data_IF_662915424849
#
_entry.id   IF_662915424849
#
_cell.length_a   1.000
_cell.length_b   1.000
_cell.length_c   1.000
_cell.angle_alpha   90.00
_cell.angle_beta   90.00
_cell.angle_gamma   90.00
#
_symmetry.space_group_name_H-M   'P 1'
#
loop_
_entity.id
_entity.type
_entity.pdbx_description
1 polymer ?
#
# COMPACT_ATOMS: atom_id res chain seq x y z
N UNK A 1 -13.56 -2.17 2.77
CA UNK A 1 -13.98 -0.65 2.39
C UNK A 1 -12.59 0.08 2.78
N UNK A 2 -12.21 0.81 1.55
CA UNK A 2 -11.07 1.52 1.68
C UNK A 2 -10.32 2.79 1.71
N UNK A 3 -9.32 3.33 1.64
CA UNK A 3 -9.29 5.05 1.49
C UNK A 3 -9.24 5.23 0.21
N UNK A 4 -9.97 6.95 0.45
CA UNK A 4 -9.78 7.49 -0.91
C UNK A 4 -8.99 9.14 -0.74
N UNK A 5 -7.91 9.44 -1.38
CA UNK A 5 -6.76 10.26 -0.88
C UNK A 5 -7.04 11.00 -2.27
N UNK A 6 -6.76 12.26 -2.29
CA UNK A 6 -6.10 13.31 -2.99
C UNK A 6 -4.81 12.90 -3.53
N UNK A 7 -4.31 13.35 -4.19
CA UNK A 7 -2.76 13.31 -4.33
C UNK A 7 -2.01 14.25 -5.03
N UNK A 8 -0.94 14.53 -5.57
CA UNK A 8 -0.15 15.73 -6.14
C UNK A 8 -0.72 15.24 -7.41
N UNK A 9 -0.52 16.86 -8.04
CA UNK A 9 -0.90 16.48 -9.83
C UNK A 9 -0.49 15.80 -10.55
N UNK A 10 -1.08 15.07 -11.16
CA UNK A 10 -0.67 14.44 -12.69
C UNK A 10 0.23 15.86 -13.59
N UNK A 11 0.74 14.99 -14.04
CA UNK A 11 1.89 16.00 -15.49
C UNK A 11 1.72 14.95 -16.67
N UNK A 12 1.85 16.08 -17.83
CA UNK A 12 1.62 15.34 -18.81
C UNK A 12 2.84 13.78 -19.46
N UNK A 13 4.09 14.02 -18.97
CA UNK A 13 4.72 12.97 -19.06
C UNK A 13 4.15 11.62 -18.01
N UNK A 14 3.67 11.62 -17.15
CA UNK A 14 2.94 10.81 -15.89
C UNK A 14 1.89 9.76 -16.98
N UNK A 15 1.00 10.43 -17.90
CA UNK A 15 -0.15 9.58 -18.87
C UNK A 15 0.64 8.67 -19.61
N UNK A 16 1.96 9.34 -20.46
CA UNK A 16 2.65 8.57 -21.50
C UNK A 16 3.37 7.36 -20.65
N UNK A 17 3.92 7.56 -19.12
CA UNK A 17 4.63 6.59 -18.68
C UNK A 17 3.32 5.35 -18.41
N UNK A 18 2.32 6.04 -17.99
CA UNK A 18 0.94 5.15 -17.62
C UNK A 18 0.45 4.42 -18.45
N UNK A 19 0.48 4.95 -19.54
CA UNK A 19 -0.85 4.62 -20.90
C UNK A 19 0.38 4.61 -22.28
N UNK A 20 1.37 3.86 -22.40
CA UNK A 20 2.10 4.44 -23.53
C UNK A 20 1.58 3.97 -24.81
N UNK A 21 0.76 2.90 -24.70
CA UNK A 21 -0.52 3.01 -26.33
C UNK A 21 -1.14 4.17 -26.00
N UNK A 22 -2.20 4.06 -25.34
CA UNK A 22 -2.83 5.40 -25.35
C UNK A 22 -2.77 6.31 -25.36
N UNK A 23 -1.83 7.06 -25.05
CA UNK A 23 -1.54 8.07 -24.28
C UNK A 23 -0.18 8.61 -25.30
N UNK A 24 0.56 7.68 -25.52
CA UNK A 24 1.96 7.42 -26.93
C UNK A 24 1.94 8.64 -27.95
N UNK A 25 0.90 8.55 -29.00
CA UNK A 25 0.21 9.57 -29.63
C UNK A 25 0.10 10.46 -29.57
N UNK A 26 -0.56 10.82 -28.37
CA UNK A 26 -1.10 12.50 -27.64
C UNK A 26 -0.13 13.42 -27.59
N UNK A 27 -0.12 14.33 -28.45
CA UNK A 27 0.95 15.24 -27.89
C UNK A 27 0.97 15.98 -26.92
N UNK A 28 2.23 16.09 -26.36
CA UNK A 28 2.64 16.52 -24.80
C UNK A 28 1.83 18.28 -24.77
N UNK A 29 1.45 18.99 -25.58
CA UNK A 29 0.90 20.07 -25.21
C UNK A 29 -0.82 19.68 -24.75
N UNK A 30 -1.30 18.70 -25.50
CA UNK A 30 -2.52 18.03 -24.84
C UNK A 30 -2.98 17.43 -23.56
N UNK A 31 -1.72 16.64 -23.30
CA UNK A 31 -1.75 16.01 -22.11
C UNK A 31 -1.32 16.55 -20.67
N UNK A 32 -0.21 17.98 -21.24
CA UNK A 32 -0.40 19.23 -19.92
C UNK A 32 -1.36 20.15 -20.01
N UNK A 33 -2.57 20.01 -20.83
CA UNK A 33 -3.57 20.49 -20.50
C UNK A 33 -4.61 19.78 -20.11
N UNK A 34 -5.01 18.67 -20.08
CA UNK A 34 -5.58 17.56 -19.56
C UNK A 34 -5.22 17.52 -18.01
N UNK A 35 -3.46 17.31 -17.78
CA UNK A 35 -3.41 17.45 -16.46
C UNK A 35 -3.55 18.73 -15.77
N UNK A 36 -3.56 19.76 -16.52
CA UNK A 36 -3.82 21.60 -15.64
C UNK A 36 -5.51 21.38 -14.99
N UNK A 37 -6.07 20.16 -15.83
CA UNK A 37 -7.74 20.39 -15.29
C UNK A 37 -7.75 19.37 -14.57
N UNK A 38 -7.16 18.39 -14.53
CA UNK A 38 -7.56 16.73 -13.49
C UNK A 38 -7.80 17.48 -12.08
N UNK A 39 -8.22 16.36 -11.92
CA UNK A 39 -8.09 15.91 -10.15
C UNK A 39 -8.12 14.85 -9.73
N UNK A 40 -7.00 14.36 -9.05
CA UNK A 40 -6.25 13.26 -9.05
C UNK A 40 -6.44 12.65 -7.83
N UNK A 41 -7.34 11.24 -7.75
CA UNK A 41 -7.69 10.71 -6.64
C UNK A 41 -7.04 9.20 -6.83
N UNK A 42 -6.30 8.91 -5.10
CA UNK A 42 -5.39 7.64 -5.00
C UNK A 42 -6.94 6.45 -3.85
N UNK A 43 -7.01 5.79 -4.75
CA UNK A 43 -7.50 4.68 -4.10
C UNK A 43 -6.99 3.50 -3.86
N UNK A 44 -7.14 3.17 -2.39
CA UNK A 44 -6.32 1.68 -1.46
C UNK A 44 -7.59 1.36 -0.94
N UNK A 45 -7.23 -0.10 -0.84
CA UNK A 45 -7.91 -1.05 -0.19
C UNK A 45 -6.97 -1.73 0.52
N UNK A 46 -7.45 -2.71 1.43
CA UNK A 46 -7.12 -3.44 2.39
C UNK A 46 -6.60 -4.88 1.32
N UNK A 47 -5.37 -5.58 1.86
CA UNK A 47 -5.44 -6.97 1.32
C UNK A 47 -5.51 -7.13 2.72
N UNK A 48 -6.32 -8.66 2.65
CA UNK A 48 -6.58 -9.62 4.21
C UNK A 48 -5.23 -10.53 3.76
N UNK A 49 -4.70 -11.00 5.24
CA UNK A 49 -3.40 -11.68 5.25
C UNK A 49 -4.47 -13.02 4.81
N UNK A 50 -3.53 -13.81 3.66
CA UNK A 50 -3.85 -14.81 2.98
C UNK A 50 -2.94 -15.90 3.42
N UNK A 51 -3.05 -17.52 3.50
CA UNK A 51 -1.77 -18.34 3.91
C UNK A 51 -1.04 -18.15 3.11
N UNK A 52 -2.02 -18.46 1.40
CA UNK A 52 -1.29 -18.96 0.58
C UNK A 52 0.08 -17.72 -0.28
N UNK A 53 -0.44 -16.37 0.14
CA UNK A 53 -0.30 -15.14 -0.22
C UNK A 53 1.60 -15.32 0.30
N UNK A 54 2.59 -15.38 0.16
CA UNK A 54 3.58 -15.94 0.30
C UNK A 54 4.88 -15.06 -0.69
N UNK A 55 6.07 -14.74 0.15
CA UNK A 55 7.31 -14.68 -0.47
C UNK A 55 8.36 -15.90 0.06
N UNK A 56 8.72 -16.79 -0.95
CA UNK A 56 9.65 -18.21 -0.60
C UNK A 56 11.09 -17.81 -1.41
N UNK A 57 11.98 -18.54 -1.17
CA UNK A 57 12.96 -19.16 -2.17
C UNK A 57 12.81 -20.23 -2.81
N UNK A 58 12.92 -20.22 -4.18
CA UNK A 58 12.73 -20.77 -5.05
C UNK A 58 13.91 -22.60 -4.70
N UNK A 59 13.76 -23.17 -5.46
CA UNK A 59 15.16 -24.35 -5.55
C UNK A 59 16.36 -24.31 -5.95
N UNK A 60 16.90 -23.23 -6.86
CA UNK A 60 17.61 -22.24 -7.58
C UNK A 60 17.87 -21.20 -6.87
N UNK A 61 17.51 -20.93 -5.71
CA UNK A 61 17.63 -19.23 -4.93
C UNK A 61 16.85 -18.40 -5.37
N UNK A 62 16.13 -18.32 -6.56
CA UNK A 62 15.37 -17.15 -6.62
C UNK A 62 14.33 -16.95 -5.28
N UNK A 63 14.10 -15.99 -6.24
CA UNK A 63 12.74 -15.32 -4.74
C UNK A 63 11.31 -15.86 -5.52
N UNK A 64 10.79 -16.11 -5.07
CA UNK A 64 9.25 -16.65 -5.47
C UNK A 64 8.32 -15.45 -4.92
N UNK A 65 7.02 -15.25 -5.54
CA UNK A 65 6.27 -14.56 -4.88
C UNK A 65 4.83 -15.51 -5.34
N UNK A 66 4.24 -15.65 -4.74
CA UNK A 66 2.80 -16.13 -4.82
C UNK A 66 1.70 -15.16 -4.39
N UNK A 67 0.84 -14.60 -4.92
CA UNK A 67 0.37 -13.89 -4.26
C UNK A 67 -1.47 -13.69 -5.63
N UNK A 68 -2.62 -14.31 -4.97
CA UNK A 68 -3.53 -13.88 -4.98
C UNK A 68 -4.35 -12.73 -4.79
N UNK A 69 -4.80 -12.05 -5.25
CA UNK A 69 -5.69 -10.22 -4.79
C UNK A 69 -7.10 -10.96 -3.81
N UNK A 70 -6.89 -10.56 -2.91
CA UNK A 70 -8.00 -10.90 -1.97
C UNK A 70 -9.22 -9.39 -1.87
N UNK A 71 -9.14 -8.44 -2.75
CA UNK A 71 -9.49 -6.99 -2.14
C UNK A 71 -10.76 -6.26 -3.65
N UNK A 72 -10.58 -7.14 -4.30
CA UNK A 72 -11.45 -7.08 -5.56
C UNK A 72 -12.64 -6.65 -5.37
N UNK A 73 -13.39 -7.31 -4.61
CA UNK A 73 -14.61 -6.35 -4.29
C UNK A 73 -14.86 -5.10 -3.91
N UNK A 74 -14.05 -5.30 -2.69
CA UNK A 74 -13.54 -3.35 -1.92
C UNK A 74 -13.42 -2.69 -2.60
N UNK A 75 -12.48 -2.87 -3.68
CA UNK A 75 -11.58 -2.11 -4.72
C UNK A 75 -13.18 -1.49 -5.79
N UNK A 76 -13.88 -2.44 -6.02
CA UNK A 76 -14.87 -2.49 -6.97
C UNK A 76 -15.89 -1.37 -6.32
N UNK A 77 -16.45 -1.42 -5.16
CA UNK A 77 -17.49 -0.40 -4.10
C UNK A 77 -16.36 0.69 -3.77
N UNK A 78 -15.32 0.64 -3.41
CA UNK A 78 -14.33 1.90 -3.45
C UNK A 78 -14.68 3.04 -4.39
N UNK A 79 -14.70 2.22 -6.28
CA UNK A 79 -14.78 2.77 -7.41
C UNK A 79 -15.74 3.64 -7.16
N UNK A 80 -16.88 2.98 -7.16
CA UNK A 80 -18.34 3.29 -6.75
C UNK A 80 -18.80 4.07 -6.37
N UNK A 81 -17.96 4.27 -4.77
CA UNK A 81 -18.38 5.67 -3.99
C UNK A 81 -17.71 6.82 -4.40
N UNK A 82 -16.52 6.63 -5.08
CA UNK A 82 -15.80 7.80 -5.82
C UNK A 82 -16.86 8.47 -6.77
N UNK A 83 -17.05 7.28 -7.73
CA UNK A 83 -18.29 8.28 -8.67
C UNK A 83 -19.07 8.48 -8.27
N UNK A 84 -20.31 8.40 -7.30
CA UNK A 84 -21.12 8.56 -6.61
C UNK A 84 -20.72 10.10 -6.03
N UNK A 85 -19.60 9.86 -5.30
CA UNK A 85 -19.61 11.49 -4.41
C UNK A 85 -19.07 12.51 -5.54
N UNK A 86 -18.30 11.92 -7.16
CA UNK A 86 -18.26 13.11 -8.19
C UNK A 86 -19.39 13.28 -8.69
N UNK A 87 -20.25 12.41 -8.88
CA UNK A 87 -21.61 12.54 -9.33
C UNK A 87 -21.97 14.03 -8.63
N UNK A 88 -22.09 13.67 -7.44
CA UNK A 88 -23.28 14.93 -6.55
C UNK A 88 -22.38 16.30 -6.42
N UNK A 89 -21.20 16.25 -7.02
CA UNK A 89 -20.13 17.10 -7.25
C UNK A 89 -20.62 18.07 -8.68
N UNK A 90 -21.60 17.23 -9.54
CA UNK A 90 -21.70 17.89 -10.78
C UNK A 90 -21.27 17.81 -11.56
N UNK A 91 -20.35 16.49 -11.54
CA UNK A 91 -19.06 16.54 -12.25
C UNK A 91 -19.70 14.26 -13.27
N UNK A 92 -21.06 15.01 -13.73
CA UNK A 92 -21.65 13.66 -14.54
C UNK A 92 -21.08 13.78 -15.75
N UNK A 93 -21.55 12.07 -16.31
CA UNK A 93 -21.33 12.48 -17.84
C UNK A 93 -22.13 13.36 -18.37
N UNK A 94 -21.61 14.17 -19.28
CA UNK A 94 -22.58 14.71 -20.36
C UNK A 94 -22.84 14.38 -21.54
N UNK A 95 -23.86 14.89 -22.58
CA UNK A 95 -23.98 15.10 -23.98
C UNK A 95 -22.64 15.05 -24.56
N UNK A 96 -22.17 16.11 -24.12
CA UNK A 96 -20.70 16.68 -24.60
C UNK A 96 -20.19 15.66 -23.50
N UNK A 97 -18.76 14.70 -23.68
CA UNK A 97 -18.22 14.68 -22.87
C UNK A 97 -16.95 15.59 -21.96
N UNK A 98 -17.44 16.41 -21.07
CA UNK A 98 -16.80 17.29 -20.67
C UNK A 98 -15.34 16.69 -18.99
N UNK A 99 -15.87 15.63 -18.95
CA UNK A 99 -15.21 14.54 -18.08
C UNK A 99 -14.74 13.59 -18.49
N UNK A 100 -13.20 13.00 -18.13
CA UNK A 100 -12.90 12.05 -18.80
C UNK A 100 -12.09 11.28 -17.34
N UNK A 101 -12.90 10.18 -17.34
CA UNK A 101 -12.32 9.36 -16.21
C UNK A 101 -10.99 8.39 -16.17
N UNK A 102 -9.89 9.21 -16.41
CA UNK A 102 -8.92 7.49 -16.47
C UNK A 102 -8.04 6.72 -15.18
N UNK A 103 -8.32 5.54 -15.47
CA UNK A 103 -8.59 5.12 -14.21
C UNK A 103 -6.85 4.02 -14.92
N UNK A 104 -6.26 3.87 -13.86
CA UNK A 104 -4.98 3.03 -13.62
C UNK A 104 -4.73 2.37 -12.50
N UNK A 105 -4.54 0.91 -12.71
CA UNK A 105 -3.83 0.27 -11.86
C UNK A 105 -2.36 0.08 -11.53
N UNK A 106 -2.10 -0.16 -10.10
CA UNK A 106 -0.63 -0.31 -9.77
C UNK A 106 -1.00 -1.47 -9.79
N UNK A 107 0.78 -2.77 -10.78
CA UNK A 107 0.84 -3.64 -10.85
C UNK A 107 1.53 -4.00 -9.47
N UNK A 108 1.55 -5.37 -9.47
CA UNK A 108 2.47 -6.00 -8.39
C UNK A 108 3.38 -5.56 -8.13
N UNK A 109 4.60 -5.68 -9.67
CA UNK A 109 5.43 -5.06 -9.55
C UNK A 109 5.85 -3.39 -9.20
N UNK A 110 4.78 -2.69 -9.01
CA UNK A 110 4.76 -1.49 -8.66
C UNK A 110 4.56 -1.24 -7.19
N UNK A 111 4.32 -2.29 -6.77
CA UNK A 111 3.55 -2.44 -4.58
C UNK A 111 4.95 -1.45 -4.28
N UNK A 112 4.38 -0.70 -2.73
CA UNK A 112 5.32 0.20 -2.59
C UNK A 112 4.74 -0.05 -0.85
N UNK A 113 4.00 -0.79 -0.54
CA UNK A 113 3.20 -1.55 0.64
C UNK A 113 3.33 -2.83 0.79
N UNK A 114 4.74 -3.28 0.92
CA UNK A 114 5.01 -4.84 1.23
C UNK A 114 4.69 -5.05 2.95
N UNK A 115 3.67 -6.06 3.41
CA UNK A 115 3.99 -6.32 4.58
C UNK A 115 3.42 -7.64 5.32
N UNK A 116 2.91 -7.87 6.57
CA UNK A 116 2.93 -9.24 7.08
C UNK A 116 3.41 -10.70 6.72
N UNK A 117 5.27 -10.50 6.24
CA UNK A 117 5.95 -11.30 5.95
C UNK A 117 6.66 -12.06 7.22
N UNK A 118 6.55 -11.21 8.18
CA UNK A 118 7.29 -12.04 9.63
C UNK A 118 5.89 -11.78 10.89
N UNK A 119 5.13 -11.54 10.23
CA UNK A 119 3.48 -10.97 11.43
C UNK A 119 4.27 -11.84 12.96
N UNK A 120 3.59 -10.86 13.34
CA UNK A 120 3.67 -11.24 15.28
C UNK A 120 1.94 -11.62 15.61
N UNK A 121 2.23 -12.29 16.81
CA UNK A 121 1.27 -12.55 17.36
C UNK A 121 1.71 -13.35 18.94
N UNK A 122 0.93 -13.61 19.39
CA UNK A 122 0.71 -14.40 20.93
C UNK A 122 1.34 -16.11 20.58
N UNK A 123 1.09 -16.58 19.59
CA UNK A 123 0.76 -18.12 19.24
C UNK A 123 2.11 -18.42 18.34
N UNK A 124 3.35 -18.91 19.03
CA UNK A 124 4.92 -19.22 17.90
C UNK A 124 4.04 -20.40 16.73
N UNK A 125 2.70 -20.78 16.87
CA UNK A 125 2.43 -21.82 16.04
C UNK A 125 1.85 -21.07 14.54
N UNK A 126 1.51 -19.76 15.26
CA UNK A 126 0.83 -19.46 13.53
C UNK A 126 1.34 -17.76 13.64
N UNK A 127 2.57 -17.28 13.92
CA UNK A 127 2.97 -15.74 14.47
C UNK A 127 5.00 -16.33 14.35
N UNK A 128 5.75 -15.14 13.97
CA UNK A 128 7.20 -15.80 13.44
C UNK A 128 7.47 -14.68 14.82
N UNK A 129 6.91 -14.01 14.96
CA UNK A 129 7.51 -12.43 16.05
C UNK A 129 6.42 -12.76 17.51
N UNK A 130 7.15 -12.65 18.76
CA UNK A 130 5.78 -12.43 19.34
C UNK A 130 5.51 -10.69 19.60
N UNK A 131 4.29 -10.64 20.51
CA UNK A 131 3.89 -8.92 20.59
C UNK A 131 4.75 -8.04 20.34
N UNK A 132 6.01 -8.51 21.17
CA UNK A 132 7.57 -7.16 21.04
C UNK A 132 8.23 -7.51 19.91
N UNK A 133 7.90 -7.96 18.85
CA UNK A 133 8.43 -8.30 17.66
C UNK A 133 9.80 -8.70 17.80
N UNK A 134 9.88 -10.11 18.67
CA UNK A 134 11.08 -10.82 19.16
C UNK A 134 10.57 -11.83 18.24
N UNK A 135 11.39 -12.80 17.87
CA UNK A 135 11.18 -13.57 17.14
C UNK A 135 10.72 -14.87 18.30
N UNK A 136 10.13 -16.01 18.21
CA UNK A 136 9.64 -16.69 18.98
C UNK A 136 10.66 -17.63 19.38
N UNK A 137 11.44 -17.85 18.54
CA UNK A 137 12.52 -18.80 18.55
C UNK A 137 13.91 -18.49 18.79
N UNK A 138 14.17 -17.32 19.08
CA UNK A 138 15.37 -16.49 19.59
C UNK A 138 15.03 -15.42 20.55
N UNK A 139 16.64 -15.54 21.75
CA UNK A 139 16.11 -14.21 22.53
C UNK A 139 16.23 -12.74 22.52
N UNK A 140 17.40 -12.96 21.08
CA UNK A 140 17.90 -11.47 20.56
C UNK A 140 17.69 -11.18 19.34
N UNK A 141 16.63 -11.54 18.57
CA UNK A 141 16.55 -11.16 17.05
C UNK A 141 14.92 -10.64 17.53
N UNK A 142 15.10 -9.48 16.79
CA UNK A 142 14.00 -8.63 16.29
C UNK A 142 13.62 -8.48 15.02
N UNK A 143 12.33 -8.54 14.75
CA UNK A 143 12.18 -7.97 13.38
C UNK A 143 11.70 -6.46 13.21
N UNK A 144 11.56 -5.35 12.61
CA UNK A 144 11.03 -3.57 13.31
C UNK A 144 10.57 -2.93 11.81
N UNK A 145 9.83 -3.67 11.02
CA UNK A 145 9.44 -2.54 9.51
C UNK A 145 8.17 -3.65 9.19
N UNK A 146 7.70 -2.97 7.96
CA UNK A 146 6.30 -3.29 7.65
C UNK A 146 6.07 -5.25 7.76
N UNK A 147 6.57 -5.97 8.24
CA UNK A 147 6.46 -7.28 8.36
C UNK A 147 5.83 -7.81 9.33
N UNK A 148 5.62 -7.05 10.78
CA UNK A 148 5.10 -7.41 11.98
C UNK A 148 3.55 -7.43 11.63
N UNK A 149 2.88 -6.63 10.79
CA UNK A 149 1.63 -6.82 10.34
C UNK A 149 0.93 -7.98 10.31
N UNK A 150 -0.36 -8.07 11.30
CA UNK A 150 -0.76 -9.32 10.84
C UNK A 150 -1.99 -9.22 10.14
N UNK A 151 -2.04 -7.61 9.66
CA UNK A 151 -2.95 -7.66 8.32
C UNK A 151 -2.67 -5.70 8.35
N UNK A 152 -2.70 -5.56 7.05
CA UNK A 152 -2.31 -4.39 6.72
C UNK A 152 -3.66 -3.62 5.93
N UNK A 153 -4.00 -2.18 6.55
CA UNK A 153 -4.39 -1.17 6.11
C UNK A 153 -4.79 -0.38 5.06
N UNK A 154 -5.98 0.17 4.78
CA UNK A 154 -6.08 0.74 3.34
C UNK A 154 -4.93 1.97 3.19
N UNK A 155 -4.14 2.23 4.28
CA UNK A 155 -3.47 3.72 4.82
C UNK A 155 -1.84 3.31 4.44
N UNK A 156 -1.35 4.25 4.87
CA UNK A 156 0.15 4.50 4.08
C UNK A 156 0.77 3.81 5.64
N UNK A 157 1.13 2.94 5.97
CA UNK A 157 1.81 1.98 7.06
C UNK A 157 3.10 2.85 7.32
N UNK A 158 4.04 3.56 7.05
CA UNK A 158 4.81 3.64 7.21
C UNK A 158 5.24 4.51 8.86
N UNK A 159 4.02 5.87 9.25
CA UNK A 159 3.71 5.93 11.02
C UNK A 159 4.00 4.64 11.57
N UNK A 160 3.06 4.12 10.86
CA UNK A 160 2.67 2.77 12.04
C UNK A 160 3.90 2.03 12.09
N UNK A 161 5.13 1.75 11.29
CA UNK A 161 6.24 0.98 11.49
C UNK A 161 7.24 1.69 12.04
N UNK A 162 7.70 3.32 12.32
CA UNK A 162 7.99 4.07 12.95
C UNK A 162 7.41 3.85 14.41
N UNK A 163 6.20 4.57 14.60
CA UNK A 163 5.81 4.47 16.13
C UNK A 163 6.00 2.79 16.62
N UNK A 164 5.77 1.38 15.97
CA UNK A 164 5.95 0.31 16.44
C UNK A 164 8.10 0.03 16.72
N UNK A 165 8.69 0.84 15.58
CA UNK A 165 9.80 0.43 16.09
C UNK A 165 10.41 1.39 17.55
N UNK A 166 9.71 2.65 17.92
CA UNK A 166 10.23 3.07 19.20
C UNK A 166 9.63 2.75 20.28
N UNK A 167 8.41 2.15 20.24
CA UNK A 167 7.67 0.95 21.01
C UNK A 167 8.64 -0.32 21.55
N UNK A 168 9.47 -0.83 20.41
CA UNK A 168 9.99 -1.84 20.71
C UNK A 168 11.47 -1.75 21.02
N UNK A 169 12.04 -0.39 20.77
CA UNK A 169 13.44 0.41 21.77
C UNK A 169 12.89 0.55 22.86
N UNK A 170 11.80 0.98 22.98
CA UNK A 170 11.58 1.45 25.06
C UNK A 170 11.41 -0.07 25.70
N UNK A 171 10.76 -0.95 25.05
CA UNK A 171 10.96 -2.28 25.55
C UNK A 171 12.88 -3.18 25.97
N UNK A 172 13.51 -2.63 24.32
CA UNK A 172 14.53 -3.35 24.76
C UNK A 172 15.75 -3.04 25.73
N UNK A 173 15.50 -1.46 26.18
CA UNK A 173 16.03 -0.45 27.39
C UNK A 173 15.79 -0.77 28.34
N UNK A 174 13.90 -1.44 28.78
CA UNK A 174 13.66 -1.94 29.92
C UNK A 174 14.07 -3.29 29.84
N UNK A 175 13.96 -4.14 28.98
CA UNK A 175 14.58 -5.73 29.18
C UNK A 175 16.14 -5.67 29.91
N UNK A 176 16.82 -5.03 28.74
CA UNK A 176 18.11 -4.63 28.87
C UNK A 176 18.95 -4.17 29.70
N UNK A 177 18.45 -3.42 30.55
CA UNK A 177 18.59 -2.62 31.90
C UNK A 177 19.42 -1.28 31.37
N UNK A 178 19.05 -1.06 30.08
CA UNK A 178 19.68 0.30 29.15
C UNK A 178 19.35 1.40 29.60
N UNK A 179 20.02 2.43 29.67
CA UNK A 179 19.20 3.85 29.75
C UNK A 179 19.69 4.59 27.97
N UNK A 180 18.79 5.45 27.49
CA UNK A 180 18.84 6.44 26.58
C UNK A 180 20.01 7.30 27.48
N UNK A 181 21.05 7.58 26.24
CA UNK A 181 21.71 9.12 26.84
C UNK A 181 20.97 10.15 26.49
N UNK A 182 21.80 10.79 27.66
CA UNK A 182 20.59 12.13 28.20
C UNK A 182 20.70 13.21 27.08
N UNK A 183 19.37 13.29 27.03
CA UNK A 183 18.80 14.11 25.41
C UNK A 183 19.27 15.84 25.86
#
# INVERSE_FOLDING_TARGET
>A
MGNIQMVGKSQGPMYKGEKPIEAGLAPMFTLNEIAKHAIDFWLSTEDLPQSDNRVTLAKDGNIRLSYTPSNIKPKEQLYKKLKSMINHLGMFEHLVQRNLYMKNEIDISGVAHQAGTCRFGADPKSSVLDTHCKAHELDNLYVVDTSFFPSIGAVNPGLTAMANALRVGDHLLERLGASTPES
#
